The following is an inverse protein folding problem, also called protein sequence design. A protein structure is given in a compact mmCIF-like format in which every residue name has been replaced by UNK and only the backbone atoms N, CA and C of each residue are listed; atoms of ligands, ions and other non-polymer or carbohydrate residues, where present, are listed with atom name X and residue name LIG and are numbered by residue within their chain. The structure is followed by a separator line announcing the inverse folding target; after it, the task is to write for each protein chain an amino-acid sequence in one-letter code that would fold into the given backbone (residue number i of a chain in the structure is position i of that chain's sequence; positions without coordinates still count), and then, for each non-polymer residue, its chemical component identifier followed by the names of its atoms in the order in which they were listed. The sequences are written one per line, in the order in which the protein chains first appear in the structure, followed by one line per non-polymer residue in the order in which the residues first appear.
data_IF_558313751299
#
_entry.id   IF_558313751299
#
_cell.length_a   1.000
_cell.length_b   1.000
_cell.length_c   1.000
_cell.angle_alpha   90.00
_cell.angle_beta   90.00
_cell.angle_gamma   90.00
#
_symmetry.space_group_name_H-M   'P 1'
#
loop_
_entity.id
_entity.type
_entity.pdbx_description
1 polymer ?
#
# COMPACT_ATOMS: atom_id res chain seq x y z
N UNK A 1 32.60 18.44 -2.15
CA UNK A 1 31.83 17.95 -1.83
C UNK A 1 32.08 16.05 -2.22
N UNK A 2 32.92 15.45 -0.82
CA UNK A 2 33.14 14.13 -1.05
C UNK A 2 31.77 13.27 -1.07
N UNK A 3 32.06 12.15 -1.77
CA UNK A 3 30.89 11.37 -1.84
C UNK A 3 30.70 10.75 -0.77
N UNK A 4 29.59 10.33 -0.67
CA UNK A 4 29.37 9.32 0.69
C UNK A 4 30.11 7.94 0.26
N UNK A 5 30.66 7.53 0.62
CA UNK A 5 31.49 5.95 0.55
C UNK A 5 30.66 4.50 0.58
N UNK A 6 29.36 5.00 1.43
CA UNK A 6 28.37 3.99 1.38
C UNK A 6 27.71 4.03 0.08
N UNK A 7 27.28 5.16 -0.59
CA UNK A 7 26.58 5.31 -2.03
C UNK A 7 27.42 4.55 -2.94
N UNK A 8 29.37 4.59 -2.75
CA UNK A 8 29.71 3.61 -3.78
C UNK A 8 29.54 2.35 -3.91
N UNK A 9 29.12 1.83 -3.22
CA UNK A 9 29.08 -0.07 -2.84
C UNK A 9 27.90 -0.28 -3.08
N UNK A 10 26.80 0.60 -3.17
CA UNK A 10 25.70 -0.08 -3.51
C UNK A 10 25.39 -0.77 -4.83
N UNK A 11 25.01 -1.59 -5.10
CA UNK A 11 24.78 -2.36 -6.01
C UNK A 11 23.93 -1.74 -7.04
N UNK A 12 23.97 -1.83 -8.30
CA UNK A 12 23.29 -0.80 -9.00
C UNK A 12 22.31 -2.19 -10.17
N UNK A 13 21.29 -2.12 -10.19
CA UNK A 13 20.55 -2.68 -11.06
C UNK A 13 20.78 -2.13 -12.62
N UNK A 14 21.35 -2.55 -13.87
CA UNK A 14 21.63 -2.16 -14.80
C UNK A 14 20.66 -2.29 -15.85
N UNK A 15 19.60 -1.50 -16.49
CA UNK A 15 18.35 -1.98 -17.29
C UNK A 15 19.06 -1.20 -18.37
N UNK A 16 19.02 -2.72 -19.45
CA UNK A 16 19.74 -2.70 -21.03
C UNK A 16 18.94 -3.13 -22.04
N UNK A 17 18.84 -2.45 -23.41
CA UNK A 17 17.86 -3.07 -24.41
C UNK A 17 18.34 -4.23 -25.14
N UNK A 18 17.99 -5.20 -25.96
CA UNK A 18 18.39 -6.46 -26.53
C UNK A 18 19.46 -5.96 -27.53
N UNK A 19 20.10 -4.52 -27.76
CA UNK A 19 21.45 -4.36 -28.45
C UNK A 19 22.56 -4.23 -27.27
N UNK A 20 21.97 -4.71 -26.31
CA UNK A 20 23.43 -3.92 -24.85
C UNK A 20 23.59 -2.96 -24.51
N UNK A 21 22.59 -1.91 -25.26
CA UNK A 21 23.21 -0.22 -24.79
C UNK A 21 21.94 -0.08 -23.23
N UNK A 22 22.93 1.01 -22.17
CA UNK A 22 22.42 0.57 -20.97
C UNK A 22 20.54 1.87 -21.36
N UNK A 23 19.99 1.76 -20.83
CA UNK A 23 18.81 2.49 -20.22
C UNK A 23 18.77 3.71 -19.44
N UNK A 24 18.76 2.64 -18.03
CA UNK A 24 19.01 3.38 -17.35
C UNK A 24 19.87 2.47 -16.12
N UNK A 25 20.03 2.98 -15.06
CA UNK A 25 20.57 2.30 -13.65
C UNK A 25 19.89 2.92 -12.31
N UNK A 26 19.28 1.74 -11.39
CA UNK A 26 18.88 2.16 -10.13
C UNK A 26 19.75 1.56 -9.30
N UNK A 27 19.83 1.76 -8.07
CA UNK A 27 20.49 1.27 -6.64
C UNK A 27 19.44 0.66 -6.57
N UNK A 28 19.81 -1.07 -6.34
CA UNK A 28 19.21 -2.33 -6.00
C UNK A 28 18.75 -1.76 -4.52
N UNK A 29 17.07 -2.43 -4.75
CA UNK A 29 15.82 -2.30 -4.19
C UNK A 29 15.26 -0.74 -4.82
N UNK A 30 15.71 -0.11 -4.78
CA UNK A 30 14.52 0.94 -5.69
C UNK A 30 13.54 0.44 -6.47
N UNK A 31 12.47 1.80 -6.47
CA UNK A 31 11.36 1.18 -7.39
C UNK A 31 11.29 1.53 -8.72
N UNK A 32 10.83 1.17 -9.54
CA UNK A 32 10.42 1.10 -11.24
C UNK A 32 9.74 1.27 -11.41
N UNK A 33 9.06 2.30 -12.29
CA UNK A 33 7.74 2.30 -12.55
C UNK A 33 7.40 1.29 -13.98
N UNK A 34 6.22 0.87 -14.12
CA UNK A 34 6.04 -0.32 -15.20
C UNK A 34 4.35 0.54 -16.06
N UNK A 35 4.58 0.63 -17.12
CA UNK A 35 3.44 1.65 -17.82
C UNK A 35 3.16 0.47 -18.83
N UNK A 36 1.98 -0.17 -19.19
CA UNK A 36 1.11 -0.98 -20.15
C UNK A 36 0.03 0.13 -20.50
N UNK A 37 -0.18 -0.13 -21.54
CA UNK A 37 -1.21 0.40 -22.25
C UNK A 37 -2.59 0.59 -21.69
N UNK A 38 -2.56 -0.15 -20.77
CA UNK A 38 -4.28 -0.29 -19.60
C UNK A 38 -4.01 -0.32 -18.52
N UNK A 39 -2.29 -0.42 -18.08
CA UNK A 39 -2.11 -0.11 -16.83
C UNK A 39 -0.90 0.40 -16.28
N UNK A 40 -0.73 1.07 -14.98
CA UNK A 40 0.71 1.56 -14.70
C UNK A 40 0.80 1.27 -13.01
N UNK A 41 1.98 1.32 -12.87
CA UNK A 41 1.93 0.56 -11.52
C UNK A 41 3.90 0.89 -11.46
N UNK A 42 3.91 1.27 -9.84
CA UNK A 42 5.48 0.68 -9.41
C UNK A 42 5.52 -0.60 -8.75
N UNK A 43 6.85 -0.84 -8.92
CA UNK A 43 7.34 -2.19 -8.27
C UNK A 43 8.98 -1.90 -7.77
N UNK A 44 8.90 -2.16 -6.58
CA UNK A 44 10.80 -2.55 -5.80
C UNK A 44 11.68 -3.61 -6.40
N UNK A 45 12.38 -3.34 -6.69
CA UNK A 45 13.23 -4.16 -7.93
C UNK A 45 14.50 -4.44 -6.62
N UNK A 46 15.19 -5.54 -6.61
CA UNK A 46 16.06 -6.37 -6.29
C UNK A 46 16.40 -7.15 -6.54
N UNK A 47 18.03 -7.42 -6.56
CA UNK A 47 19.02 -8.81 -7.12
C UNK A 47 18.63 -9.64 -6.02
N UNK A 48 18.08 -10.74 -6.15
CA UNK A 48 18.37 -12.12 -5.82
C UNK A 48 19.50 -12.93 -6.11
N UNK A 49 19.80 -13.24 -6.70
CA UNK A 49 21.08 -13.70 -7.42
C UNK A 49 21.80 -13.36 -8.78
N UNK A 50 22.72 -13.83 -9.56
CA UNK A 50 23.01 -13.24 -10.79
C UNK A 50 22.13 -13.42 -11.77
N UNK A 51 21.42 -14.31 -12.03
CA UNK A 51 20.41 -14.85 -13.06
C UNK A 51 18.64 -13.92 -12.64
N UNK A 52 18.65 -13.57 -11.45
CA UNK A 52 16.91 -13.24 -10.97
C UNK A 52 16.77 -11.87 -10.50
N UNK A 53 15.68 -11.41 -10.45
CA UNK A 53 15.20 -10.30 -9.77
C UNK A 53 14.21 -10.46 -9.13
N UNK A 54 14.49 -9.79 -8.33
CA UNK A 54 12.40 -9.72 -7.35
C UNK A 54 11.96 -8.37 -7.91
N UNK A 55 10.88 -8.24 -8.56
CA UNK A 55 9.96 -7.33 -9.24
C UNK A 55 8.93 -7.51 -8.10
N UNK A 56 8.64 -6.86 -7.65
CA UNK A 56 7.05 -6.70 -6.34
C UNK A 56 7.49 -8.36 -5.63
N UNK A 57 6.45 -9.17 -5.94
CA UNK A 57 6.79 -10.76 -5.47
C UNK A 57 6.49 -11.42 -6.55
N UNK A 58 7.07 -11.28 -7.51
CA UNK A 58 7.34 -11.91 -8.52
C UNK A 58 9.39 -12.19 -8.93
N UNK A 59 9.64 -13.28 -8.56
CA UNK A 59 10.80 -13.73 -9.02
C UNK A 59 11.14 -13.60 -10.33
N UNK A 60 11.43 -13.11 -11.15
CA UNK A 60 11.87 -13.20 -12.55
C UNK A 60 13.43 -13.61 -12.93
N UNK A 61 13.45 -14.17 -14.22
CA UNK A 61 15.08 -14.39 -14.35
C UNK A 61 15.03 -12.99 -15.38
N UNK A 62 16.25 -12.42 -14.85
CA UNK A 62 16.60 -11.36 -15.50
C UNK A 62 16.18 -10.85 -17.40
N UNK A 63 15.71 -12.07 -18.03
CA UNK A 63 15.52 -11.84 -19.41
C UNK A 63 14.23 -11.83 -19.54
N UNK A 64 13.68 -12.48 -18.47
CA UNK A 64 11.92 -12.22 -18.62
C UNK A 64 11.08 -10.95 -18.62
N UNK A 65 11.65 -10.05 -17.48
CA UNK A 65 11.51 -8.60 -17.67
C UNK A 65 11.22 -8.14 -18.97
N UNK A 66 12.51 -8.18 -19.78
CA UNK A 66 12.46 -7.28 -21.00
C UNK A 66 11.67 -8.59 -22.26
N UNK A 67 11.17 -9.66 -21.83
CA UNK A 67 10.11 -10.12 -22.72
C UNK A 67 8.92 -9.89 -22.50
N UNK A 68 8.43 -9.71 -21.23
CA UNK A 68 6.96 -9.24 -20.49
C UNK A 68 6.76 -7.80 -21.22
N UNK A 69 7.56 -6.78 -20.91
CA UNK A 69 7.31 -5.72 -21.24
C UNK A 69 7.31 -5.52 -23.31
N UNK A 70 8.18 -6.09 -23.62
CA UNK A 70 8.13 -6.55 -25.26
C UNK A 70 6.60 -6.67 -25.18
N UNK A 71 6.11 -8.11 -25.23
CA UNK A 71 5.17 -9.03 -25.15
C UNK A 71 3.54 -7.91 -25.31
N UNK A 72 3.90 -7.24 -23.96
CA UNK A 72 2.97 -6.22 -23.47
C UNK A 72 2.78 -4.99 -24.09
N UNK A 73 3.75 -4.77 -24.67
CA UNK A 73 3.92 -2.87 -25.55
C UNK A 73 3.73 -2.01 -23.96
N UNK A 74 4.96 -3.12 -23.14
CA UNK A 74 5.19 -1.89 -21.84
C UNK A 74 6.57 -1.46 -21.80
N UNK A 75 6.47 -0.17 -21.10
CA UNK A 75 7.89 0.63 -20.48
C UNK A 75 8.25 0.43 -19.41
N UNK A 76 9.67 0.58 -18.88
CA UNK A 76 10.26 0.33 -17.15
C UNK A 76 10.83 1.77 -17.48
N UNK A 77 10.79 2.54 -16.16
CA UNK A 77 11.61 3.41 -15.95
C UNK A 77 12.32 3.57 -14.60
N UNK A 78 12.87 4.32 -13.81
CA UNK A 78 12.87 4.57 -12.48
C UNK A 78 11.66 5.70 -12.14
N UNK A 79 11.24 4.78 -10.98
CA UNK A 79 10.07 5.72 -10.58
C UNK A 79 10.45 7.34 -10.19
N UNK A 80 9.62 8.21 -10.64
CA UNK A 80 9.57 9.53 -10.56
C UNK A 80 9.46 9.86 -8.86
N UNK A 81 10.30 10.62 -8.35
CA UNK A 81 10.37 11.37 -7.19
C UNK A 81 8.96 12.15 -7.25
N UNK A 82 7.84 11.89 -6.18
CA UNK A 82 6.97 12.27 -5.70
C UNK A 82 7.02 13.71 -5.04
N UNK A 83 6.02 14.84 -5.94
CA UNK A 83 5.93 16.04 -5.61
C UNK A 83 4.95 16.41 -5.08
N UNK A 84 3.79 15.59 -4.78
CA UNK A 84 2.63 16.46 -4.18
C UNK A 84 2.20 15.92 -3.03
N UNK A 85 1.63 16.60 -2.38
CA UNK A 85 1.86 16.86 -0.70
C UNK A 85 0.91 15.79 -0.24
N UNK A 86 -0.13 15.20 -1.32
CA UNK A 86 -0.92 13.73 -0.38
C UNK A 86 -0.76 12.92 -1.56
N UNK A 87 -0.89 11.87 -1.32
CA UNK A 87 -0.75 10.53 -2.36
C UNK A 87 -1.09 9.31 -2.03
N UNK A 88 -1.95 8.72 -2.18
CA UNK A 88 -2.55 7.56 -2.25
C UNK A 88 -2.27 6.05 -2.97
N UNK A 89 -2.08 4.57 -3.04
CA UNK A 89 -1.57 3.75 -3.60
C UNK A 89 -2.65 2.69 -3.00
N UNK A 90 -3.42 1.50 -4.03
CA UNK A 90 -3.65 0.57 -3.69
C UNK A 90 -2.44 -0.80 -3.94
N UNK A 91 -2.83 -1.47 -2.96
CA UNK A 91 -1.74 -2.22 -2.27
C UNK A 91 -1.59 -3.73 -2.97
N UNK A 92 -2.72 -3.62 -3.93
CA UNK A 92 -3.77 -5.30 -4.22
C UNK A 92 -4.34 -5.64 -2.94
N UNK A 93 -4.13 -6.96 -2.72
CA UNK A 93 -4.96 -7.69 -1.71
C UNK A 93 -4.44 -7.24 -0.26
N UNK A 94 -3.97 -6.84 -0.20
CA UNK A 94 -3.57 -5.77 1.34
C UNK A 94 -3.98 -4.50 1.43
N UNK A 95 -4.69 -3.92 0.94
CA UNK A 95 -5.51 -2.90 1.15
C UNK A 95 -4.81 -1.02 0.46
N UNK A 96 -5.28 -0.20 1.24
CA UNK A 96 -4.54 0.29 0.76
C UNK A 96 -3.69 1.26 1.62
N UNK A 97 -2.67 2.45 1.33
CA UNK A 97 -2.12 3.58 1.81
C UNK A 97 -2.24 5.17 1.25
N UNK A 98 -2.50 5.96 2.58
CA UNK A 98 -2.86 7.15 1.92
C UNK A 98 -1.43 7.83 2.59
N UNK A 99 -0.61 8.83 2.48
CA UNK A 99 0.34 9.62 3.36
C UNK A 99 0.10 11.37 2.69
N UNK A 100 0.49 11.84 3.65
CA UNK A 100 0.18 13.65 3.57
C UNK A 100 1.74 13.96 4.21
N UNK A 101 1.92 15.26 3.44
CA UNK A 101 3.27 15.74 3.98
C UNK A 101 2.69 16.64 4.93
N UNK A 102 3.13 17.04 6.38
CA UNK A 102 2.95 17.39 7.70
C UNK A 102 4.12 18.35 8.03
N UNK A 103 4.04 19.34 8.83
CA UNK A 103 5.02 20.30 9.54
C UNK A 103 6.45 19.31 9.89
N UNK A 104 6.50 18.50 10.20
CA UNK A 104 7.35 17.83 10.80
C UNK A 104 8.09 16.20 9.98
N UNK A 105 7.24 16.07 8.81
CA UNK A 105 7.36 15.46 8.11
C UNK A 105 6.43 14.42 7.14
N UNK A 106 5.35 13.26 7.59
CA UNK A 106 4.79 12.62 6.36
C UNK A 106 3.57 11.83 8.07
N UNK A 107 2.28 12.74 7.96
CA UNK A 107 1.40 11.32 8.48
C UNK A 107 0.78 10.56 7.02
N UNK A 108 0.51 9.04 7.77
CA UNK A 108 0.01 8.18 6.82
C UNK A 108 -1.30 7.84 7.67
N UNK A 109 -1.75 7.12 6.71
CA UNK A 109 -2.62 5.44 7.28
C UNK A 109 -2.74 4.59 6.44
N UNK A 110 -2.62 3.17 7.13
CA UNK A 110 -3.16 2.25 5.81
C UNK A 110 -4.56 2.16 6.16
N UNK A 111 -4.97 1.32 5.27
CA UNK A 111 -6.47 0.73 5.19
C UNK A 111 -6.04 -0.96 4.90
N UNK A 112 -7.71 -1.48 5.28
CA UNK A 112 -8.08 -2.92 4.66
C UNK A 112 -8.73 -2.54 3.33
N UNK A 113 -8.98 -3.24 2.54
CA UNK A 113 -10.03 -3.64 1.16
C UNK A 113 -11.20 -3.15 1.78
N UNK A 114 -11.34 -3.34 2.83
CA UNK A 114 -12.77 -2.73 3.47
C UNK A 114 -13.05 -1.59 3.93
N UNK A 115 -11.59 -0.77 3.93
CA UNK A 115 -11.92 0.79 4.24
C UNK A 115 -11.50 0.65 5.68
N UNK A 116 -11.28 -0.30 6.57
CA UNK A 116 -11.06 -0.43 8.07
C UNK A 116 -9.58 -0.02 7.96
N UNK A 117 -9.44 0.76 8.92
CA UNK A 117 -8.19 1.55 9.16
C UNK A 117 -7.53 -0.06 9.66
N UNK A 118 -6.32 -0.23 8.89
CA UNK A 118 -5.10 -1.10 9.68
C UNK A 118 -4.23 -0.75 10.80
N UNK A 119 -3.91 0.75 10.58
CA UNK A 119 -2.97 1.47 11.81
C UNK A 119 -2.26 3.19 10.76
N UNK A 120 -2.20 4.21 11.79
CA UNK A 120 -1.99 5.08 11.15
C UNK A 120 -0.66 5.73 12.13
N UNK A 121 -0.33 6.91 11.71
CA UNK A 121 1.21 7.27 12.64
C UNK A 121 1.54 8.55 11.31
N UNK A 122 3.06 8.98 12.13
CA UNK A 122 3.50 9.75 11.37
C UNK A 122 5.08 9.19 11.03
N UNK A 123 5.96 9.57 10.51
CA UNK A 123 7.23 9.55 9.97
C UNK A 123 7.87 10.97 10.27
N UNK A 124 8.56 11.41 11.12
CA UNK A 124 9.20 12.38 12.55
C UNK A 124 10.23 12.71 10.76
N UNK A 125 10.73 12.77 9.95
CA UNK A 125 11.88 13.07 8.95
C UNK A 125 11.26 13.65 7.77
N UNK A 126 11.52 15.01 7.85
CA UNK A 126 11.77 16.32 6.87
C UNK A 126 12.32 15.96 5.65
N UNK A 127 13.33 15.20 5.67
CA UNK A 127 14.30 14.84 4.81
C UNK A 127 14.29 14.46 3.65
N UNK A 128 13.78 13.18 4.11
CA UNK A 128 13.39 12.33 3.07
C UNK A 128 12.15 12.67 2.28
N UNK A 129 12.61 11.87 1.27
CA UNK A 129 11.38 11.96 0.11
C UNK A 129 9.90 11.57 0.17
N UNK A 130 8.77 11.57 -0.09
CA UNK A 130 7.71 11.13 0.34
C UNK A 130 7.88 9.25 -0.38
N UNK A 131 8.56 9.39 -1.57
CA UNK A 131 9.21 7.59 -2.07
C UNK A 131 9.61 6.83 -1.06
N UNK A 132 10.29 7.71 -0.08
CA UNK A 132 11.31 6.90 0.83
C UNK A 132 10.66 6.12 2.39
N UNK A 133 9.85 7.16 2.59
CA UNK A 133 8.67 7.57 3.58
C UNK A 133 7.89 6.35 3.23
N UNK A 134 7.23 6.37 2.26
CA UNK A 134 6.13 5.15 1.33
C UNK A 134 7.20 3.96 2.00
N UNK A 135 8.07 3.88 1.51
CA UNK A 135 9.20 2.79 1.42
C UNK A 135 9.58 1.77 2.87
N UNK A 136 9.36 2.72 3.42
CA UNK A 136 9.65 2.76 5.18
C UNK A 136 8.56 2.05 5.29
N UNK A 137 6.88 3.03 5.41
CA UNK A 137 5.95 2.19 5.85
C UNK A 137 5.86 0.73 5.08
N UNK A 138 5.72 0.53 4.10
CA UNK A 138 5.44 -0.60 3.24
C UNK A 138 6.52 -1.44 3.67
N UNK A 139 7.80 -1.34 4.28
CA UNK A 139 8.79 -2.35 5.06
C UNK A 139 8.35 -2.65 6.54
N UNK A 140 7.70 -1.61 7.26
CA UNK A 140 7.75 -1.86 8.66
C UNK A 140 6.23 -2.70 8.73
N UNK A 141 5.41 -2.80 7.47
CA UNK A 141 4.33 -3.81 8.06
C UNK A 141 4.51 -4.63 7.26
N UNK A 142 5.35 -5.22 6.67
CA UNK A 142 5.90 -6.22 5.64
C UNK A 142 5.53 -6.23 4.10
N UNK A 143 4.79 -4.90 4.23
CA UNK A 143 4.98 -4.99 2.34
C UNK A 143 5.54 -4.50 1.65
N UNK A 144 6.76 -4.76 2.27
CA UNK A 144 7.74 -4.41 1.07
C UNK A 144 8.05 -5.58 -0.06
N UNK A 145 8.14 -4.35 -1.39
CA UNK A 145 8.56 -4.96 -2.51
C UNK A 145 6.83 -5.44 -3.26
N UNK A 146 5.94 -5.06 -2.60
CA UNK A 146 4.99 -4.99 -3.66
C UNK A 146 4.67 -4.27 -4.82
N UNK A 147 3.62 -4.82 -5.54
CA UNK A 147 3.20 -3.70 -6.78
C UNK A 147 1.88 -2.71 -5.66
N UNK A 148 2.23 -1.77 -6.35
CA UNK A 148 1.31 -0.59 -5.89
C UNK A 148 0.88 0.35 -7.38
N UNK A 149 -0.28 0.83 -7.02
CA UNK A 149 -0.75 1.65 -7.96
C UNK A 149 -1.45 2.66 -7.32
N UNK A 150 -0.86 4.14 -7.88
CA UNK A 150 -1.58 5.33 -7.64
C UNK A 150 -2.84 5.28 -7.95
N UNK A 151 -3.41 6.40 -6.57
CA UNK A 151 -5.11 5.86 -6.98
C UNK A 151 -5.26 7.78 -6.35
N UNK A 152 -6.04 7.83 -6.90
CA UNK A 152 -6.69 9.48 -5.97
C UNK A 152 -6.92 9.40 -3.90
N UNK A 153 -6.11 10.61 -4.03
CA UNK A 153 -6.21 10.90 -2.10
C UNK A 153 -7.14 11.25 -1.75
N UNK A 154 -8.15 11.74 -2.39
CA UNK A 154 -9.62 12.21 -1.44
C UNK A 154 -10.38 11.49 -2.02
N UNK A 155 -10.54 10.73 -2.94
CA UNK A 155 -11.43 9.97 -3.30
C UNK A 155 -11.50 8.26 -2.44
N UNK A 156 -10.18 7.81 -2.16
CA UNK A 156 -9.58 7.03 -0.95
C UNK A 156 -10.38 7.77 0.84
N UNK A 157 -10.03 8.59 0.64
CA UNK A 157 -10.30 9.86 2.02
C UNK A 157 -12.16 9.35 2.11
N UNK A 158 -12.86 9.99 1.21
CA UNK A 158 -13.83 9.99 1.07
C UNK A 158 -14.29 8.37 1.34
N UNK A 159 -13.40 7.63 0.74
CA UNK A 159 -14.37 6.05 0.81
C UNK A 159 -14.37 5.73 2.14
N UNK A 160 -13.03 5.76 2.80
CA UNK A 160 -12.86 5.55 4.27
C UNK A 160 -13.65 6.07 5.12
N UNK A 161 -14.32 7.38 5.01
CA UNK A 161 -15.08 8.00 6.04
C UNK A 161 -16.58 7.46 5.36
N UNK A 162 -17.46 7.43 4.64
CA UNK A 162 -18.46 6.74 3.99
C UNK A 162 -18.13 4.74 4.69
N UNK A 163 -17.58 4.74 4.50
CA UNK A 163 -17.43 3.04 5.24
C UNK A 163 -17.52 2.91 6.99
N UNK A 164 -16.72 3.72 7.62
CA UNK A 164 -16.76 4.42 8.50
C UNK A 164 -18.42 4.89 9.34
N UNK A 165 -18.99 6.13 8.59
CA UNK A 165 -20.42 6.10 8.65
C UNK A 165 -21.32 4.93 8.87
N UNK A 166 -21.12 3.94 7.52
CA UNK A 166 -22.10 3.00 7.15
C UNK A 166 -22.20 1.88 8.60
N UNK A 167 -20.64 1.67 8.95
CA UNK A 167 -20.55 0.44 10.10
C UNK A 167 -21.14 1.27 11.34
N UNK A 168 -20.69 2.69 11.35
CA UNK A 168 -21.09 3.08 12.80
C UNK A 168 -23.19 3.29 12.64
N UNK A 169 -23.47 3.75 11.63
CA UNK A 169 -25.01 3.08 11.56
C UNK A 169 -25.25 1.58 12.03
N UNK A 170 -24.79 0.55 11.28
CA UNK A 170 -24.79 -0.62 11.59
C UNK A 170 -25.03 -1.33 12.90
N UNK A 171 -23.79 -0.61 13.61
CA UNK A 171 -23.88 -1.19 15.15
C UNK A 171 -24.73 -0.34 16.02
N UNK A 172 -25.42 1.03 15.89
CA UNK A 172 -26.67 1.85 16.29
C UNK A 172 -27.78 0.87 16.16
N UNK A 173 -28.02 0.37 15.14
CA UNK A 173 -29.35 -0.20 14.54
C UNK A 173 -29.11 -1.50 15.73
N UNK A 174 -28.44 -2.59 15.23
CA UNK A 174 -27.93 -3.74 16.21
C UNK A 174 -27.94 -3.25 17.94
N UNK A 175 -27.68 -2.55 18.25
CA UNK A 175 -28.12 -2.01 19.60
C UNK A 175 -29.40 -1.63 19.98
N UNK A 176 -29.84 -0.92 19.52
CA UNK A 176 -31.53 -0.56 18.77
C UNK A 176 -32.27 -1.69 19.02
N UNK A 177 -32.16 -2.74 18.14
CA UNK A 177 -32.76 -4.06 17.81
C UNK A 177 -32.50 -4.78 19.42
N UNK A 178 -30.84 -4.76 19.90
CA UNK A 178 -31.24 -5.66 21.17
C UNK A 178 -32.06 -4.94 22.53
N UNK A 179 -31.87 -3.96 22.58
CA UNK A 179 -32.59 -2.82 23.79
C UNK A 179 -33.89 -3.16 23.45
N UNK A 180 -34.53 -3.14 22.44
CA UNK A 180 -35.99 -3.20 21.87
C UNK A 180 -36.24 -4.47 22.48
N UNK A 181 -35.56 -6.16 22.61
CA UNK A 181 -35.80 -7.59 23.15
C UNK A 181 -36.04 -7.77 24.47
N UNK A 182 -35.34 -6.54 25.37
CA UNK A 182 -34.94 -6.54 26.65
C UNK A 182 -36.13 -6.33 27.27
N UNK A 183 -36.97 -5.30 26.60
CA UNK A 183 -37.88 -4.61 27.59
C UNK A 183 -39.79 -5.17 27.40
N UNK A 184 -39.56 -7.19 26.81
CA UNK A 184 -40.54 -7.83 26.91
C UNK A 184 -40.34 -8.49 28.44
N UNK A 185 -41.94 -7.40 28.98
CA UNK A 185 -41.77 -8.15 30.19
C UNK A 185 -41.78 -10.18 30.91
N UNK A 186 -41.24 -10.31 31.20
CA UNK A 186 -41.29 -11.43 32.08
C UNK A 186 -42.85 -11.57 32.35
N UNK A 187 -43.54 -12.28 31.88
CA UNK A 187 -45.15 -13.03 32.01
C UNK A 187 -44.69 -13.94 33.25
N UNK A 188 -44.89 -13.02 34.70
CA UNK A 188 -45.26 -14.03 36.23
C UNK A 188 -45.65 -15.32 35.88
N UNK A 189 -45.27 -16.12 36.32
CA UNK A 189 -45.77 -17.21 36.11
C UNK A 189 -46.76 -17.23 37.47
N UNK A 190 -47.60 -17.40 37.57
CA UNK A 190 -48.84 -17.93 38.49
C UNK A 190 -48.61 -19.10 39.39
N UNK A 191 -48.14 -19.20 40.62
CA UNK A 191 -47.85 -20.66 41.07
C UNK A 191 -49.64 -20.78 41.48
N UNK A 192 -49.97 -21.70 41.04
CA UNK A 192 -50.92 -22.30 41.75
C UNK A 192 -50.65 -23.15 43.17
N UNK A 193 -51.09 -22.38 43.72
CA UNK A 193 -51.28 -23.63 44.89
C UNK A 193 -52.44 -24.45 44.94
N UNK A 194 -52.19 -25.78 45.44
CA UNK A 194 -52.98 -26.81 45.12
C UNK A 194 -53.41 -27.16 47.10
N UNK A 195 -53.78 -26.76 47.57
CA UNK A 195 -54.70 -27.63 48.79
C UNK A 195 -55.28 -28.79 48.53
N UNK A 196 -54.54 -29.62 49.32
CA UNK A 196 -54.88 -30.83 50.03
C UNK A 196 -54.10 -31.56 49.96
#
# INVERSE_FOLDING_TARGET
KKADPELENAKNIRFITSSYEDRFKIPDGSAVEIEYPNRKFSARCEYMDEYHLRLGYDVLHICQLAEMLERGGGTCRPEPLITEERCAWDLGSKGFLAIQTCEDGYDYTLYHKDFTEIDGGQIDDPEISMNAARDQILSDYGFGGRTMTRIDYDELCDRAEEAEISRRESVLGKLSDLSSRTDTPVKAAKAKEAER
#
